data_IF_533888317884
#
_entry.id   IF_533888317884
#
_cell.length_a   1.000
_cell.length_b   1.000
_cell.length_c   1.000
_cell.angle_alpha   90.00
_cell.angle_beta   90.00
_cell.angle_gamma   90.00
#
_symmetry.space_group_name_H-M   'P 1'
#
loop_
_entity.id
_entity.type
_entity.pdbx_description
1 polymer ?
#
# COMPACT_ATOMS: atom_id res chain seq x y z
N UNK A 1 -3.96 3.22 -6.72
CA UNK A 1 -2.39 3.30 -7.07
C UNK A 1 -1.72 2.20 -5.71
N UNK A 2 -0.66 1.73 -6.39
CA UNK A 2 -0.09 0.90 -5.43
C UNK A 2 1.80 1.31 -5.92
N UNK A 3 2.15 1.74 -4.94
CA UNK A 3 3.81 1.61 -5.07
C UNK A 3 4.36 1.09 -4.39
N UNK A 4 5.53 -0.02 -4.87
CA UNK A 4 6.39 -1.29 -4.44
C UNK A 4 7.82 -0.25 -3.84
N UNK A 5 8.39 -0.09 -2.58
CA UNK A 5 9.49 0.32 -2.55
C UNK A 5 10.19 -1.31 -1.78
N UNK A 6 11.48 -1.17 -2.64
CA UNK A 6 12.68 -2.18 -2.09
C UNK A 6 13.81 -1.72 -1.70
N UNK A 7 14.28 -2.33 -0.91
CA UNK A 7 15.90 -2.12 -0.45
C UNK A 7 16.90 -2.95 -0.06
N UNK A 8 17.66 -3.22 -0.73
CA UNK A 8 18.95 -4.46 -0.98
C UNK A 8 19.40 -4.69 0.29
N UNK A 9 19.13 -4.07 1.38
CA UNK A 9 19.32 -4.83 3.19
C UNK A 9 18.30 -5.31 3.66
N UNK A 10 16.48 -5.29 3.05
CA UNK A 10 15.83 -5.95 3.17
C UNK A 10 15.33 -6.98 2.42
N UNK A 11 14.77 -7.80 3.17
CA UNK A 11 14.59 -9.96 1.86
C UNK A 11 13.62 -9.81 1.75
N UNK A 12 12.51 -8.66 1.76
CA UNK A 12 11.09 -8.17 1.22
C UNK A 12 10.47 -7.08 0.86
N UNK A 13 10.31 -6.33 -0.14
CA UNK A 13 9.52 -5.16 -0.49
C UNK A 13 8.82 -5.03 0.38
N UNK A 14 7.91 -3.61 0.57
CA UNK A 14 7.10 -2.89 1.77
C UNK A 14 5.87 -2.54 0.30
N UNK A 15 4.86 -2.04 0.49
CA UNK A 15 3.95 -1.73 -0.18
C UNK A 15 3.11 -0.46 -0.05
N UNK A 16 2.92 0.40 -0.39
CA UNK A 16 2.10 1.81 -0.25
C UNK A 16 0.97 1.82 -1.46
N UNK A 17 -0.13 1.92 -0.65
CA UNK A 17 -1.26 1.79 -1.22
C UNK A 17 -2.60 2.80 -1.33
N UNK A 18 -2.67 3.58 -2.50
CA UNK A 18 -4.03 4.41 -2.27
C UNK A 18 -5.00 3.54 -2.96
N UNK A 19 -5.87 2.92 -2.01
CA UNK A 19 -7.32 1.80 -2.32
C UNK A 19 -8.24 2.61 -2.83
N UNK A 20 -8.82 1.91 -3.56
CA UNK A 20 -10.10 2.81 -4.17
C UNK A 20 -11.25 3.08 -2.87
N UNK A 21 -11.63 3.94 -3.34
CA UNK A 21 -12.36 4.43 -1.71
C UNK A 21 -13.94 3.16 -1.27
N UNK A 22 -14.47 3.24 -2.96
CA UNK A 22 -15.90 2.43 -2.78
C UNK A 22 -15.49 0.76 -2.37
N UNK A 23 -14.34 0.12 -3.16
CA UNK A 23 -13.81 -1.19 -2.50
C UNK A 23 -13.54 -1.11 -0.81
N UNK A 24 -13.26 0.00 -0.60
CA UNK A 24 -12.61 -0.29 0.80
C UNK A 24 -13.61 0.10 1.62
N UNK A 25 -14.90 0.87 1.39
CA UNK A 25 -15.94 0.95 2.35
C UNK A 25 -16.91 -0.39 1.90
N UNK A 26 -16.51 -1.12 0.75
CA UNK A 26 -17.43 -1.99 0.85
C UNK A 26 -16.95 -3.22 1.83
N UNK A 27 -15.38 -3.35 2.05
CA UNK A 27 -14.37 -3.98 2.71
C UNK A 27 -14.62 -3.71 4.12
N UNK A 28 -14.79 -2.79 4.58
CA UNK A 28 -14.95 -1.94 5.85
C UNK A 28 -16.67 -2.47 6.04
N UNK A 29 -17.56 -1.90 5.35
CA UNK A 29 -19.17 -2.85 5.60
C UNK A 29 -19.24 -4.13 6.29
N UNK A 30 -18.39 -4.74 5.42
CA UNK A 30 -18.18 -6.71 5.39
C UNK A 30 -17.66 -6.75 6.76
N UNK A 31 -16.70 -5.93 7.23
CA UNK A 31 -15.94 -6.16 8.65
C UNK A 31 -16.34 -5.52 9.98
N UNK A 32 -17.71 -4.89 9.40
CA UNK A 32 -18.18 -4.43 10.45
C UNK A 32 -17.68 -3.03 10.88
N UNK A 33 -16.41 -2.59 10.29
CA UNK A 33 -16.04 -1.27 10.76
C UNK A 33 -16.58 0.06 10.08
N UNK A 34 -16.89 0.80 11.03
CA UNK A 34 -17.69 1.79 10.72
C UNK A 34 -16.23 3.32 10.60
N UNK A 35 -16.17 4.24 9.86
CA UNK A 35 -15.82 5.71 9.76
C UNK A 35 -16.05 5.95 8.45
N UNK A 36 -14.73 6.43 8.45
CA UNK A 36 -14.31 7.04 6.54
C UNK A 36 -13.05 6.58 6.30
N UNK A 37 -12.92 7.04 4.81
CA UNK A 37 -11.67 6.42 4.70
C UNK A 37 -10.37 6.45 4.94
N UNK A 38 -10.10 7.50 6.03
CA UNK A 38 -9.36 7.68 6.73
C UNK A 38 -8.83 6.86 7.97
N UNK A 39 -10.09 6.25 8.33
CA UNK A 39 -10.46 5.50 9.96
C UNK A 39 -9.70 4.04 8.85
N UNK A 40 -10.16 4.04 8.03
CA UNK A 40 -10.28 2.73 7.14
C UNK A 40 -8.95 2.33 6.66
N UNK A 41 -8.28 3.43 6.61
CA UNK A 41 -7.03 2.98 5.74
C UNK A 41 -5.89 3.02 7.27
N UNK A 42 -6.39 3.09 8.22
CA UNK A 42 -5.75 2.72 9.20
C UNK A 42 -6.15 2.01 10.56
N UNK A 43 -6.83 0.96 10.26
CA UNK A 43 -7.66 -0.22 10.57
C UNK A 43 -6.74 -1.56 10.35
N UNK A 44 -6.33 -2.42 11.14
CA UNK A 44 -5.62 -3.63 11.17
C UNK A 44 -5.88 -4.70 10.21
N UNK A 45 -7.27 -4.62 10.24
CA UNK A 45 -7.97 -5.65 10.02
C UNK A 45 -7.93 -5.34 8.63
N UNK A 46 -8.39 -4.24 7.98
CA UNK A 46 -8.44 -4.18 6.69
C UNK A 46 -7.27 -3.91 5.88
N UNK A 47 -6.29 -3.50 6.22
CA UNK A 47 -4.89 -3.40 6.01
C UNK A 47 -4.68 -5.13 5.94
N UNK A 48 -4.65 -5.44 6.52
CA UNK A 48 -4.94 -7.42 6.25
C UNK A 48 -5.41 -8.10 5.12
N UNK A 49 -6.50 -7.77 5.19
CA UNK A 49 -7.29 -7.83 4.02
C UNK A 49 -6.61 -7.66 3.01
N UNK A 50 -6.07 -6.55 2.88
CA UNK A 50 -5.44 -5.69 1.51
C UNK A 50 -4.42 -6.75 1.14
N UNK A 51 -3.06 -6.65 2.11
CA UNK A 51 -2.40 -7.42 2.14
C UNK A 51 -2.52 -9.06 1.23
N UNK A 52 -3.80 -9.52 2.52
CA UNK A 52 -3.56 -11.06 1.96
C UNK A 52 -4.72 -10.90 0.33
N UNK A 53 -5.19 -10.37 -0.39
CA UNK A 53 -5.39 -10.14 -1.96
C UNK A 53 -4.37 -9.43 -2.57
N UNK A 54 -3.29 -9.08 -2.51
CA UNK A 54 -1.79 -9.11 -2.80
C UNK A 54 -1.12 -10.12 -2.94
N UNK A 55 -1.01 -10.83 -1.72
CA UNK A 55 -0.55 -12.03 -1.71
C UNK A 55 -1.04 -13.28 -2.55
N UNK A 56 -2.22 -13.50 -2.00
CA UNK A 56 -3.20 -14.05 -3.51
C UNK A 56 -3.26 -13.86 -4.49
N UNK A 57 -3.27 -12.64 -5.43
CA UNK A 57 -3.09 -11.93 -6.48
C UNK A 57 -1.66 -12.71 -6.83
N UNK A 58 -0.32 -12.10 -5.99
CA UNK A 58 1.21 -12.67 -6.14
C UNK A 58 1.22 -14.25 -6.63
N UNK A 59 0.80 -15.09 -5.91
CA UNK A 59 0.56 -16.45 -5.45
C UNK A 59 0.34 -16.82 -6.93
N UNK A 60 -0.92 -16.37 -7.59
CA UNK A 60 -1.64 -16.91 -8.69
C UNK A 60 -1.17 -16.64 -9.77
N UNK A 61 -0.22 -15.24 -9.90
CA UNK A 61 0.85 -15.13 -10.75
C UNK A 61 2.08 -15.65 -10.47
N UNK A 62 2.24 -16.97 -9.91
CA UNK A 62 3.51 -17.49 -10.22
C UNK A 62 4.61 -16.58 -9.59
N UNK A 63 4.61 -15.23 -8.44
CA UNK A 63 5.54 -14.33 -7.92
C UNK A 63 6.69 -15.15 -6.95
N UNK A 64 7.71 -14.71 -6.88
CA UNK A 64 8.32 -15.54 -5.65
C UNK A 64 8.35 -14.57 -4.34
N UNK A 65 8.28 -15.50 -3.51
CA UNK A 65 7.97 -15.24 -1.95
C UNK A 65 8.68 -13.93 -1.84
N UNK A 66 9.58 -13.30 -2.15
CA UNK A 66 10.84 -12.38 -2.00
C UNK A 66 10.32 -10.87 -2.85
N UNK A 67 9.59 -11.07 -3.96
CA UNK A 67 8.57 -10.54 -4.68
C UNK A 67 7.53 -9.60 -4.20
N UNK A 68 6.69 -11.09 -3.14
CA UNK A 68 5.78 -10.13 -2.72
C UNK A 68 5.93 -9.30 -1.61
N UNK A 69 5.06 -8.03 -0.96
CA UNK A 69 5.56 -6.85 0.00
C UNK A 69 5.43 -7.97 0.85
N UNK A 70 6.16 -7.53 2.05
CA UNK A 70 5.98 -8.07 3.35
C UNK A 70 4.89 -7.30 4.09
N UNK A 71 4.48 -5.69 4.33
CA UNK A 71 4.20 -5.06 4.39
C UNK A 71 3.20 -3.86 3.94
N UNK A 72 2.16 -3.84 4.17
CA UNK A 72 1.30 -3.02 2.89
C UNK A 72 0.97 -1.61 4.37
N UNK A 73 0.90 -0.41 3.98
CA UNK A 73 0.01 0.74 4.40
C UNK A 73 -0.69 1.64 3.47
N UNK A 74 -1.63 1.73 4.00
CA UNK A 74 -2.81 2.43 3.10
C UNK A 74 -3.04 3.96 3.55
N UNK A 75 -3.38 4.46 1.91
CA UNK A 75 -3.07 6.33 1.89
C UNK A 75 -4.66 6.70 1.62
N UNK A 76 -5.20 7.79 2.56
CA UNK A 76 -6.75 7.93 1.80
C UNK A 76 -6.56 8.98 0.80
N UNK A 77 -5.56 9.43 0.61
CA UNK A 77 -5.40 10.84 -0.07
C UNK A 77 -4.70 9.90 -1.71
N UNK A 78 -5.17 10.49 -2.63
CA UNK A 78 -5.18 9.61 -4.13
C UNK A 78 -4.19 10.90 -4.50
N UNK A 79 -2.96 9.85 -5.28
CA UNK A 79 -1.75 10.85 -6.08
C UNK A 79 -2.06 11.21 -6.90
N UNK A 80 -1.58 12.23 -7.31
CA UNK A 80 -2.15 13.36 -8.83
C UNK A 80 -0.77 13.85 -9.02
N UNK A 81 -0.92 14.41 -10.41
CA UNK A 81 0.16 14.94 -11.42
C UNK A 81 0.31 16.66 -10.42
N UNK A 82 -0.97 17.29 -9.87
CA UNK A 82 -1.11 18.46 -8.93
C UNK A 82 0.00 18.41 -7.61
N UNK A 83 0.01 17.05 -6.81
CA UNK A 83 0.63 17.17 -5.53
C UNK A 83 1.67 16.43 -5.71
N UNK A 84 2.04 16.49 -7.18
CA UNK A 84 3.45 15.71 -7.45
C UNK A 84 3.92 14.21 -7.29
N UNK A 85 3.16 13.23 -7.06
CA UNK A 85 3.20 12.14 -6.62
C UNK A 85 2.95 10.89 -8.42
N UNK A 86 2.03 11.51 -8.92
CA UNK A 86 2.15 11.18 -10.38
C UNK A 86 3.44 12.33 -11.84
N UNK A 87 3.16 11.65 -12.49
CA UNK A 87 3.45 12.57 -13.95
C UNK A 87 2.35 13.19 -14.37
N UNK A 88 2.05 13.90 -15.30
CA UNK A 88 0.83 14.02 -16.24
C UNK A 88 0.04 13.55 -17.09
N UNK A 89 1.02 12.26 -17.01
CA UNK A 89 0.73 10.94 -17.88
C UNK A 89 0.12 9.82 -16.89
N UNK A 90 0.12 10.10 -15.29
CA UNK A 90 -0.46 9.70 -14.55
C UNK A 90 0.32 8.17 -14.18
N UNK A 91 1.44 8.85 -14.95
CA UNK A 91 2.47 7.83 -13.96
C UNK A 91 3.17 8.20 -12.46
N UNK A 92 3.43 6.98 -11.83
CA UNK A 92 3.88 6.73 -10.61
C UNK A 92 5.19 7.59 -10.58
N UNK A 93 5.82 8.37 -9.68
CA UNK A 93 7.09 9.45 -9.34
C UNK A 93 7.37 9.07 -8.35
N UNK A 94 7.80 7.55 -8.71
CA UNK A 94 8.72 6.81 -7.43
C UNK A 94 9.47 7.25 -6.35
N UNK A 95 10.41 8.61 -7.13
CA UNK A 95 11.26 8.93 -6.09
C UNK A 95 10.73 10.06 -5.02
N UNK A 96 9.50 10.43 -5.72
CA UNK A 96 9.03 11.57 -4.60
C UNK A 96 7.94 11.13 -3.88
N UNK A 97 7.10 9.68 -4.51
CA UNK A 97 6.46 8.94 -3.25
C UNK A 97 7.70 8.49 -2.15
N UNK A 98 8.64 7.80 -2.77
CA UNK A 98 9.52 7.34 -1.65
C UNK A 98 10.17 7.99 -0.83
N UNK A 99 10.49 9.34 -0.86
CA UNK A 99 10.84 10.42 -0.44
C UNK A 99 10.08 11.57 0.41
N UNK A 100 8.48 11.29 -0.03
CA UNK A 100 7.51 11.97 1.08
C UNK A 100 6.89 10.88 2.04
N UNK A 101 7.03 9.69 1.77
CA UNK A 101 6.64 8.55 2.85
C UNK A 101 7.65 8.23 3.34
N UNK A 102 8.96 8.43 2.85
CA UNK A 102 10.14 7.79 3.97
C UNK A 102 10.43 7.43 5.10
N UNK A 103 9.51 8.02 6.30
CA UNK A 103 9.28 7.50 7.58
C UNK A 103 8.42 6.80 7.76
N UNK A 104 7.24 6.32 6.73
CA UNK A 104 6.39 4.64 6.79
C UNK A 104 6.96 3.96 6.52
N UNK A 105 7.78 4.13 5.42
CA UNK A 105 8.82 2.94 4.34
C UNK A 105 9.51 2.56 5.86
N UNK A 106 10.45 3.01 5.68
CA UNK A 106 11.83 2.89 7.63
C UNK A 106 11.32 2.15 8.89
N UNK A 107 9.69 2.69 9.30
CA UNK A 107 8.65 2.13 9.73
C UNK A 107 8.43 0.65 9.49
N UNK A 108 7.47 0.19 8.05
CA UNK A 108 7.02 -0.89 7.62
C UNK A 108 8.48 -1.87 7.84
N UNK A 109 9.74 -1.01 7.01
CA UNK A 109 10.77 -2.12 6.99
C UNK A 109 11.56 -2.67 8.29
N UNK A 110 11.49 -1.75 8.87
CA UNK A 110 12.28 -2.43 10.61
C UNK A 110 10.83 -3.55 11.19
N UNK A 111 9.64 -3.29 10.86
CA UNK A 111 8.74 -3.93 11.01
C UNK A 111 8.63 -5.65 10.44
N UNK A 112 9.19 -5.85 9.56
CA UNK A 112 9.61 -6.91 8.40
C UNK A 112 10.61 -7.66 8.78
N UNK A 113 12.06 -7.41 9.68
CA UNK A 113 12.72 -8.41 9.95
C UNK A 113 12.42 -9.31 11.15
#
# INVERSE_FOLDING_TARGET
NICIHADPLHGHPVALVVPNAKHLEEAAHKSGVQGDIKAWCQDQGLQKQVMSQIEALAQSNKLQKWEIPAAVKLYPDPWTPDNGLLTDAMKLKRHEIAKRFADDIAKLMKNVQ
#
